data_IF_542790333635
#
_entry.id   IF_542790333635
#
_cell.length_a   1.000
_cell.length_b   1.000
_cell.length_c   1.000
_cell.angle_alpha   90.00
_cell.angle_beta   90.00
_cell.angle_gamma   90.00
#
_symmetry.space_group_name_H-M   'P 1'
#
loop_
_entity.id
_entity.type
_entity.pdbx_description
1 polymer ?
#
# COMPACT_ATOMS: atom_id res chain seq x y z
N UNK A 1 -24.31 6.49 7.94
CA UNK A 1 -24.05 8.07 7.70
C UNK A 1 -22.59 8.32 8.66
N UNK A 2 -20.92 8.16 7.07
CA UNK A 2 -20.41 8.43 7.92
C UNK A 2 -20.05 9.85 8.23
N UNK A 3 -19.22 10.31 9.16
CA UNK A 3 -18.68 11.48 9.62
C UNK A 3 -17.98 11.77 8.77
N UNK A 4 -18.30 12.96 7.91
CA UNK A 4 -16.85 13.83 7.52
C UNK A 4 -15.68 13.66 8.12
N UNK A 5 -14.74 13.17 7.60
CA UNK A 5 -13.41 13.52 7.97
C UNK A 5 -12.71 14.73 8.72
N UNK A 6 -13.67 15.38 8.01
CA UNK A 6 -13.04 17.57 8.18
C UNK A 6 -13.96 17.40 9.17
N UNK A 7 -14.82 16.55 10.31
CA UNK A 7 -15.05 17.05 11.34
C UNK A 7 -14.19 16.51 12.57
N UNK A 8 -13.08 15.68 11.91
CA UNK A 8 -12.19 15.39 13.12
C UNK A 8 -11.23 16.42 13.66
N UNK A 9 -10.69 16.71 15.12
CA UNK A 9 -10.42 17.57 15.62
C UNK A 9 -9.46 17.83 14.80
N UNK A 10 -8.57 18.84 14.98
CA UNK A 10 -7.29 20.09 14.63
C UNK A 10 -6.02 19.32 15.08
N UNK A 11 -5.31 19.13 14.27
CA UNK A 11 -3.58 18.46 15.29
C UNK A 11 -3.40 19.63 15.64
N UNK A 12 -3.20 20.80 15.13
CA UNK A 12 -2.63 21.82 15.74
C UNK A 12 -2.37 22.12 16.75
N UNK A 13 -1.21 22.63 17.44
CA UNK A 13 -0.64 22.46 18.79
C UNK A 13 0.61 22.14 18.73
N UNK A 14 1.19 22.03 20.05
CA UNK A 14 2.57 21.56 20.30
C UNK A 14 2.23 20.36 21.56
N UNK A 15 2.38 19.30 20.62
CA UNK A 15 2.54 17.46 21.12
C UNK A 15 3.78 17.32 21.80
N UNK A 16 3.76 16.96 23.33
CA UNK A 16 4.96 16.57 24.18
C UNK A 16 4.71 15.14 24.71
N UNK A 17 5.60 15.38 25.29
CA UNK A 17 6.25 14.07 25.81
C UNK A 17 5.64 12.76 25.27
N UNK A 18 6.55 12.92 23.58
CA UNK A 18 6.94 11.56 23.17
C UNK A 18 8.16 11.02 23.46
N UNK A 19 8.38 9.76 22.36
CA UNK A 19 9.51 9.62 22.42
C UNK A 19 9.95 9.53 20.67
N UNK A 20 10.95 9.39 20.59
CA UNK A 20 11.35 8.87 18.85
C UNK A 20 11.55 7.31 19.10
N UNK A 21 11.51 6.23 17.88
CA UNK A 21 12.13 5.28 17.52
C UNK A 21 13.74 5.32 17.55
N UNK A 22 14.47 4.20 17.77
CA UNK A 22 15.95 3.90 17.82
C UNK A 22 16.63 5.03 18.87
N UNK A 23 15.83 6.16 19.37
CA UNK A 23 16.41 6.96 20.36
C UNK A 23 16.08 6.78 21.85
N UNK A 24 16.54 5.81 22.77
CA UNK A 24 16.38 5.78 24.17
C UNK A 24 16.04 6.57 24.90
N UNK A 25 15.15 7.29 25.84
CA UNK A 25 15.30 8.13 26.92
C UNK A 25 14.97 9.56 26.18
N UNK A 26 15.22 9.62 24.98
CA UNK A 26 15.11 11.37 24.31
C UNK A 26 13.43 11.78 24.20
N UNK A 27 12.91 12.63 25.09
CA UNK A 27 11.78 13.14 24.94
C UNK A 27 12.30 14.12 23.60
N UNK A 28 10.93 14.32 22.76
CA UNK A 28 10.43 15.26 21.63
C UNK A 28 9.43 16.01 22.16
N UNK A 29 9.37 16.88 21.19
CA UNK A 29 8.26 17.84 20.88
C UNK A 29 7.74 17.96 19.77
N UNK A 30 6.58 18.00 19.53
CA UNK A 30 6.35 18.51 17.79
C UNK A 30 5.36 19.31 17.86
N UNK A 31 5.50 20.25 17.12
CA UNK A 31 4.21 21.69 16.70
C UNK A 31 4.02 21.60 15.10
N UNK A 32 2.64 21.45 15.24
CA UNK A 32 1.92 21.31 14.20
C UNK A 32 0.97 22.35 13.95
N UNK A 33 1.00 22.89 12.76
CA UNK A 33 0.15 24.79 12.21
C UNK A 33 -0.38 24.45 10.93
N UNK A 34 -1.50 24.23 10.76
CA UNK A 34 -2.76 24.40 9.67
C UNK A 34 -1.93 22.84 9.05
N UNK A 35 -2.01 21.93 10.05
CA UNK A 35 -1.99 20.40 9.62
C UNK A 35 -0.44 20.20 9.00
N UNK A 36 0.74 21.34 9.16
CA UNK A 36 2.11 21.31 8.81
C UNK A 36 2.96 21.14 10.11
N UNK A 37 3.73 20.00 10.32
CA UNK A 37 5.00 20.26 10.94
C UNK A 37 5.71 21.26 11.00
N UNK A 38 5.49 22.08 12.54
CA UNK A 38 6.24 23.33 11.88
C UNK A 38 8.01 22.82 12.71
N UNK A 39 8.16 22.39 13.47
CA UNK A 39 9.36 22.06 14.33
C UNK A 39 8.81 20.86 15.08
N UNK A 40 10.34 19.73 15.05
CA UNK A 40 10.53 19.20 16.01
C UNK A 40 11.91 19.34 16.88
N UNK A 41 11.94 18.58 18.11
CA UNK A 41 12.74 18.96 18.93
C UNK A 41 12.73 18.47 20.42
N UNK A 42 13.73 18.69 21.40
CA UNK A 42 13.77 18.73 22.32
C UNK A 42 12.59 19.79 23.02
N UNK A 43 11.71 19.17 24.15
CA UNK A 43 10.25 20.09 24.88
C UNK A 43 11.28 21.52 25.17
N UNK A 44 12.43 21.57 25.79
CA UNK A 44 13.09 22.63 26.53
C UNK A 44 13.78 23.94 25.50
N UNK A 45 13.52 23.23 24.37
CA UNK A 45 14.17 24.04 22.88
C UNK A 45 13.10 24.58 22.17
N UNK A 46 11.71 24.48 22.18
CA UNK A 46 10.18 24.82 21.60
C UNK A 46 10.46 26.57 21.21
N UNK A 47 10.60 27.09 20.26
CA UNK A 47 10.85 28.24 19.96
C UNK A 47 8.85 29.28 20.17
N UNK A 48 9.38 30.05 21.11
CA UNK A 48 8.87 31.13 21.77
C UNK A 48 7.55 31.39 21.05
N UNK A 49 7.51 31.52 19.89
CA UNK A 49 6.72 31.77 18.64
C UNK A 49 5.22 31.10 18.82
N UNK A 50 5.62 29.72 19.56
CA UNK A 50 4.62 28.41 19.65
C UNK A 50 4.10 28.32 21.02
N UNK A 51 4.54 28.96 22.03
CA UNK A 51 4.06 28.96 23.28
C UNK A 51 2.57 28.90 23.62
N UNK A 52 1.95 30.16 23.11
CA UNK A 52 0.10 30.18 22.62
C UNK A 52 -0.34 28.82 22.65
N UNK A 53 0.28 27.87 21.03
CA UNK A 53 -0.56 27.32 20.66
C UNK A 53 -1.25 25.89 21.83
N UNK A 54 -2.34 25.10 21.82
CA UNK A 54 -2.71 24.29 22.37
C UNK A 54 -1.75 23.47 22.75
N UNK A 55 -2.00 22.33 23.71
CA UNK A 55 -1.08 21.51 24.14
C UNK A 55 -1.84 20.13 23.99
N UNK A 56 -0.73 19.11 23.30
CA UNK A 56 -1.85 17.44 23.48
C UNK A 56 -0.63 16.79 23.90
N UNK A 57 -1.26 16.58 25.25
CA UNK A 57 0.02 15.02 26.17
C UNK A 57 0.22 13.53 25.27
N UNK A 58 1.15 14.13 24.57
CA UNK A 58 1.49 12.43 24.08
C UNK A 58 1.80 11.05 25.00
N UNK A 59 1.83 11.50 26.81
CA UNK A 59 1.90 10.24 27.35
C UNK A 59 2.85 9.39 27.35
N UNK A 60 4.40 9.48 27.47
CA UNK A 60 5.09 9.23 26.95
C UNK A 60 5.16 8.27 25.84
N UNK A 61 4.45 8.45 24.99
CA UNK A 61 4.21 7.09 23.35
C UNK A 61 5.76 7.38 22.76
N UNK A 62 5.31 6.54 22.01
CA UNK A 62 6.27 6.49 21.27
C UNK A 62 5.94 6.66 19.75
N UNK A 63 6.59 7.50 19.05
CA UNK A 63 5.84 8.43 17.98
C UNK A 63 6.40 8.28 16.35
N UNK A 64 6.09 7.67 15.67
CA UNK A 64 6.55 7.20 13.90
C UNK A 64 6.14 7.78 12.90
N UNK A 65 6.10 8.53 11.80
CA UNK A 65 5.54 8.70 10.63
C UNK A 65 4.47 7.60 10.69
N UNK A 66 3.33 8.71 9.90
CA UNK A 66 1.78 7.61 9.27
C UNK A 66 2.73 6.50 8.46
N UNK A 67 2.10 5.17 8.46
CA UNK A 67 2.64 4.00 7.99
C UNK A 67 1.52 4.32 6.58
N UNK A 68 2.40 3.49 5.66
CA UNK A 68 2.26 3.85 4.32
C UNK A 68 1.78 2.22 3.60
N UNK A 69 0.89 1.52 3.28
CA UNK A 69 0.21 0.78 2.80
C UNK A 69 0.73 0.55 0.88
N UNK A 70 1.73 0.43 0.57
CA UNK A 70 1.99 0.47 -0.66
C UNK A 70 1.58 -0.17 -2.16
N UNK A 71 0.92 -1.73 -1.62
CA UNK A 71 0.55 -2.24 -2.74
C UNK A 71 -1.24 -3.48 -2.28
N UNK A 72 -1.93 -2.39 -2.82
CA UNK A 72 -3.58 -3.41 -2.44
C UNK A 72 -4.07 -3.36 -3.64
N UNK A 73 -5.08 -4.30 -3.56
CA UNK A 73 -6.36 -4.27 -3.79
C UNK A 73 -7.64 -4.40 -3.26
N UNK A 74 -7.80 -3.10 -2.62
CA UNK A 74 -9.03 -3.29 -1.72
C UNK A 74 -10.09 -2.79 -2.35
N UNK A 75 -10.27 -2.88 -3.66
CA UNK A 75 -11.81 -2.60 -4.48
C UNK A 75 -12.00 -3.41 -5.07
N UNK A 76 -12.98 -4.82 -4.48
CA UNK A 76 -13.38 -5.93 -5.00
C UNK A 76 -14.78 -6.06 -4.82
N UNK A 77 -15.48 -6.86 -5.64
CA UNK A 77 -17.10 -7.63 -5.40
C UNK A 77 -16.44 -8.73 -4.31
N UNK A 78 -17.44 -9.46 -3.62
CA UNK A 78 -17.68 -10.56 -3.06
C UNK A 78 -16.35 -11.02 -2.58
N UNK A 79 -16.28 -12.56 -1.64
CA UNK A 79 -15.07 -13.14 -1.32
C UNK A 79 -14.69 -14.67 -2.05
N UNK A 80 -13.57 -15.16 -1.60
CA UNK A 80 -13.29 -15.91 -1.93
C UNK A 80 -12.96 -17.61 -1.09
N UNK A 81 -13.57 -17.07 0.51
CA UNK A 81 -13.72 -17.98 1.24
C UNK A 81 -14.10 -19.55 1.10
N UNK A 82 -14.66 -19.28 0.16
CA UNK A 82 -15.57 -21.03 -0.31
C UNK A 82 -14.75 -21.55 -1.37
N UNK A 83 -13.89 -20.98 -1.83
CA UNK A 83 -12.63 -21.20 -2.91
C UNK A 83 -11.50 -22.31 -1.45
N UNK A 84 -11.20 -21.34 -0.62
CA UNK A 84 -10.07 -21.56 0.43
C UNK A 84 -10.49 -22.87 1.36
N UNK A 85 -12.02 -23.19 1.45
CA UNK A 85 -12.41 -24.28 2.35
C UNK A 85 -12.44 -25.30 1.15
N UNK A 86 -13.22 -25.14 0.08
CA UNK A 86 -12.81 -26.09 -0.66
C UNK A 86 -11.20 -26.46 -0.78
N UNK A 87 -10.78 -25.91 -0.91
CA UNK A 87 -8.89 -26.22 -1.31
C UNK A 87 -8.16 -27.05 0.11
N UNK A 88 -8.78 -26.89 1.32
CA UNK A 88 -8.36 -27.18 2.32
C UNK A 88 -9.35 -29.01 2.10
N UNK A 89 -10.08 -28.69 1.77
CA UNK A 89 -11.17 -29.95 1.61
C UNK A 89 -10.36 -31.08 0.55
N UNK A 90 -9.30 -30.37 0.15
CA UNK A 90 -9.19 -31.75 -0.77
C UNK A 90 -8.85 -31.14 -2.35
N UNK A 91 -10.55 -30.04 -2.88
CA UNK A 91 -10.11 -29.87 -4.41
C UNK A 91 -8.79 -29.76 -4.66
N UNK A 92 -9.31 -29.97 -6.16
CA UNK A 92 -8.25 -29.80 -7.39
C UNK A 92 -8.38 -28.84 -7.84
N UNK A 93 -7.17 -27.85 -8.13
CA UNK A 93 -7.67 -26.61 -9.00
C UNK A 93 -8.63 -26.95 -10.16
N UNK A 94 -8.68 -28.21 -10.77
CA UNK A 94 -10.04 -27.99 -11.86
C UNK A 94 -11.09 -27.62 -10.99
N UNK A 95 -11.50 -28.50 -10.05
CA UNK A 95 -12.81 -28.48 -9.46
C UNK A 95 -12.94 -27.06 -8.85
N UNK A 96 -12.06 -26.36 -8.06
CA UNK A 96 -12.14 -24.99 -8.05
C UNK A 96 -12.35 -23.88 -9.19
N UNK A 97 -11.87 -24.32 -10.06
CA UNK A 97 -12.13 -23.53 -11.43
C UNK A 97 -13.68 -23.71 -11.78
N UNK A 98 -14.39 -25.07 -12.14
CA UNK A 98 -15.30 -25.50 -12.36
C UNK A 98 -16.53 -25.24 -11.26
N UNK A 99 -16.04 -24.40 -10.46
CA UNK A 99 -17.25 -23.88 -9.38
C UNK A 99 -16.95 -22.53 -9.60
N UNK A 100 -16.24 -22.22 -10.40
CA UNK A 100 -16.33 -20.39 -10.30
C UNK A 100 -15.18 -19.78 -10.09
N UNK A 101 -14.37 -20.55 -9.32
CA UNK A 101 -13.20 -19.85 -8.03
C UNK A 101 -12.32 -18.74 -9.16
N UNK A 102 -11.44 -18.67 -8.73
CA UNK A 102 -10.37 -18.42 -9.25
C UNK A 102 -10.30 -16.42 -9.53
N UNK A 103 -9.58 -15.88 -10.10
CA UNK A 103 -10.00 -14.44 -10.53
C UNK A 103 -10.71 -14.09 -10.99
N UNK A 104 -11.47 -14.81 -11.62
CA UNK A 104 -12.81 -14.86 -12.56
C UNK A 104 -14.17 -14.74 -11.50
N UNK A 105 -14.27 -15.49 -10.22
CA UNK A 105 -15.27 -15.25 -9.36
C UNK A 105 -15.13 -13.63 -8.65
N UNK A 106 -13.59 -13.08 -8.70
CA UNK A 106 -14.10 -11.85 -8.06
C UNK A 106 -13.92 -10.62 -9.22
N UNK A 107 -13.36 -10.54 -10.57
CA UNK A 107 -14.21 -10.07 -11.70
C UNK A 107 -15.54 -9.98 -11.56
N UNK A 108 -16.58 -11.69 -11.80
CA UNK A 108 -17.99 -11.22 -11.99
C UNK A 108 -18.39 -10.46 -10.69
N UNK A 109 -17.96 -10.91 -9.54
CA UNK A 109 -19.02 -10.09 -8.58
C UNK A 109 -18.41 -8.65 -8.43
N UNK A 110 -17.10 -8.49 -8.73
CA UNK A 110 -17.09 -6.60 -9.00
C UNK A 110 -17.39 -6.31 -9.73
N UNK A 111 -18.15 -6.85 -11.56
CA UNK A 111 -19.12 -6.13 -12.42
C UNK A 111 -19.91 -6.19 -12.08
N UNK A 112 -20.95 -7.33 -11.19
CA UNK A 112 -21.99 -7.13 -10.82
C UNK A 112 -22.31 -5.67 -9.90
N UNK A 113 -21.66 -5.65 -9.01
CA UNK A 113 -21.86 -4.87 -7.58
C UNK A 113 -21.89 -3.47 -8.43
N UNK A 114 -22.65 -2.74 -7.79
CA UNK A 114 -22.76 -0.90 -8.08
C UNK A 114 -21.37 -0.68 -7.45
N UNK A 115 -21.17 0.69 -8.27
CA UNK A 115 -19.75 1.59 -7.14
C UNK A 115 -20.71 1.76 -5.79
N UNK A 116 -21.84 2.03 -5.11
CA UNK A 116 -21.82 1.94 -4.06
C UNK A 116 -21.65 0.66 -3.13
N UNK A 117 -22.07 -0.17 -3.33
CA UNK A 117 -21.73 -1.77 -2.88
C UNK A 117 -20.04 -1.42 -2.88
N UNK A 118 -19.43 -1.66 -3.77
CA UNK A 118 -17.85 -1.36 -4.14
C UNK A 118 -17.38 -0.67 -2.81
N UNK A 119 -17.94 0.94 -3.14
CA UNK A 119 -17.73 1.52 -1.83
C UNK A 119 -17.83 1.21 -0.40
N UNK A 120 -19.06 0.55 0.14
CA UNK A 120 -19.58 0.73 1.07
C UNK A 120 -18.48 -0.68 1.77
N UNK A 121 -18.11 -1.90 1.32
CA UNK A 121 -17.24 -2.69 1.49
C UNK A 121 -15.83 -2.57 1.16
N UNK A 122 -15.53 -2.09 0.36
CA UNK A 122 -13.89 -1.85 0.54
C UNK A 122 -14.18 -0.17 1.97
N UNK A 123 -14.83 0.59 2.43
CA UNK A 123 -15.14 1.30 3.44
C UNK A 123 -14.65 0.47 4.40
N UNK A 124 -15.42 -0.65 5.01
CA UNK A 124 -14.86 -1.46 6.70
C UNK A 124 -13.76 -2.27 5.76
N UNK A 125 -13.48 -2.60 4.56
CA UNK A 125 -11.69 -3.16 4.69
C UNK A 125 -10.87 -2.02 5.39
N UNK A 126 -11.10 -0.81 4.85
CA UNK A 126 -10.11 0.55 4.88
C UNK A 126 -10.10 0.95 6.08
N UNK A 127 -11.20 0.86 7.04
CA UNK A 127 -11.20 1.03 8.52
C UNK A 127 -10.15 0.28 9.74
N UNK A 128 -9.73 -1.11 8.92
CA UNK A 128 -9.11 -1.92 10.01
C UNK A 128 -7.59 -1.26 9.61
N UNK A 129 -6.97 -0.91 8.34
CA UNK A 129 -5.58 -0.49 8.40
C UNK A 129 -5.02 0.72 8.78
N UNK A 130 -6.87 1.92 8.34
CA UNK A 130 -6.72 2.97 8.93
C UNK A 130 -6.32 2.87 11.10
N UNK A 131 -7.04 1.74 11.48
CA UNK A 131 -7.07 1.72 12.77
C UNK A 131 -5.42 1.55 13.71
N UNK A 132 -4.60 0.62 12.29
CA UNK A 132 -3.36 0.47 12.66
C UNK A 132 -2.81 1.94 12.40
N UNK A 133 -2.94 2.87 11.91
CA UNK A 133 -2.07 3.94 11.52
C UNK A 133 -1.58 4.43 10.13
N UNK A 134 -2.38 3.54 9.25
CA UNK A 134 -1.96 4.15 7.75
C UNK A 134 -2.62 4.89 7.20
N UNK A 135 -1.53 6.30 7.25
CA UNK A 135 -1.77 7.45 6.28
C UNK A 135 -1.81 7.59 5.44
N UNK A 136 -1.35 7.04 4.02
CA UNK A 136 -1.22 6.75 2.78
C UNK A 136 -1.46 5.13 2.03
N UNK A 137 -2.57 4.98 1.49
CA UNK A 137 -2.75 3.57 0.65
C UNK A 137 -2.52 3.72 -0.73
N UNK A 138 -2.41 2.98 -1.47
CA UNK A 138 -2.32 2.47 -3.01
C UNK A 138 -3.42 1.35 -2.72
N UNK A 139 -4.70 1.93 -3.87
CA UNK A 139 -5.31 0.94 -4.06
C UNK A 139 -5.39 0.93 -6.34
N UNK A 140 -5.39 -0.41 -5.91
CA UNK A 140 -5.60 -0.70 -7.68
C UNK A 140 -6.85 -1.51 -8.04
N UNK A 141 -6.82 -1.10 -9.94
CA UNK A 141 -8.01 -1.76 -10.46
C UNK A 141 -7.42 -3.71 -10.62
N UNK A 142 -8.32 -3.77 -11.89
CA UNK A 142 -7.97 -4.76 -12.11
C UNK A 142 -9.39 -6.30 -11.50
N UNK A 143 -9.50 -5.91 -11.17
CA UNK A 143 -10.95 -6.89 -10.79
C UNK A 143 -12.13 -6.39 -11.95
N UNK A 144 -11.85 -5.53 -12.69
CA UNK A 144 -13.16 -5.10 -13.95
C UNK A 144 -13.26 -5.48 -15.30
N UNK A 145 -11.08 -6.00 -15.81
CA UNK A 145 -10.84 -6.42 -17.41
C UNK A 145 -11.74 -5.72 -18.03
N UNK A 146 -12.53 -4.66 -17.89
CA UNK A 146 -12.85 -3.62 -19.28
C UNK A 146 -12.90 -2.29 -18.74
N UNK A 147 -13.18 -1.36 -19.44
CA UNK A 147 -13.29 -0.05 -19.23
C UNK A 147 -14.36 0.36 -18.18
N UNK A 148 -15.26 0.27 -18.41
CA UNK A 148 -16.23 0.64 -17.73
C UNK A 148 -16.23 0.42 -15.94
N UNK A 149 -15.64 -0.89 -15.56
CA UNK A 149 -15.54 -1.82 -14.37
C UNK A 149 -14.21 -1.43 -13.60
N UNK A 150 -13.14 -1.24 -14.78
CA UNK A 150 -11.87 -0.67 -14.25
C UNK A 150 -12.06 1.19 -13.73
N UNK A 151 -12.78 1.86 -14.52
CA UNK A 151 -13.47 2.74 -14.14
C UNK A 151 -14.02 3.39 -13.07
N UNK A 152 -14.48 2.40 -12.77
CA UNK A 152 -15.88 2.13 -11.71
C UNK A 152 -14.74 1.86 -10.35
N UNK A 153 -13.60 0.74 -10.10
CA UNK A 153 -13.01 0.39 -9.27
C UNK A 153 -11.97 1.77 -8.56
N UNK A 154 -11.53 2.38 -9.80
CA UNK A 154 -10.68 3.67 -9.47
C UNK A 154 -11.99 5.03 -8.93
N UNK A 155 -13.14 5.18 -9.69
CA UNK A 155 -13.19 6.26 -8.84
C UNK A 155 -14.38 5.87 -7.54
N UNK A 156 -14.05 4.38 -7.04
CA UNK A 156 -14.64 3.81 -5.50
C UNK A 156 -13.13 4.83 -4.92
N UNK A 157 -11.52 4.46 -4.81
CA UNK A 157 -11.01 4.28 -4.67
C UNK A 157 -10.33 6.34 -4.25
N UNK A 158 -11.05 7.18 -5.40
CA UNK A 158 -11.01 8.32 -5.20
C UNK A 158 -12.00 8.97 -4.08
N UNK A 159 -13.63 8.12 -3.76
CA UNK A 159 -14.18 8.54 -2.88
C UNK A 159 -14.11 7.97 -1.55
N UNK A 160 -13.20 6.71 -1.42
CA UNK A 160 -12.89 6.33 -0.31
C UNK A 160 -11.26 7.50 0.11
N UNK A 161 -10.83 8.23 -0.71
CA UNK A 161 -9.44 9.11 -0.16
C UNK A 161 -10.37 9.81 0.68
N UNK A 162 -11.25 10.64 0.00
CA UNK A 162 -12.21 12.03 0.24
C UNK A 162 -12.90 11.31 1.72
N UNK A 163 -13.71 10.07 2.11
CA UNK A 163 -14.52 9.78 2.75
C UNK A 163 -13.40 9.41 4.16
N UNK A 164 -12.53 9.23 4.18
CA UNK A 164 -11.58 8.40 5.48
C UNK A 164 -10.47 9.86 5.74
N UNK A 165 -10.41 10.99 4.81
CA UNK A 165 -8.72 11.76 4.49
C UNK A 165 -7.69 10.68 4.48
N UNK A 166 -7.60 10.05 4.34
CA UNK A 166 -6.71 9.20 3.63
C UNK A 166 -5.79 9.17 2.71
N UNK A 167 -4.68 9.58 2.00
CA UNK A 167 -3.74 9.76 1.32
C UNK A 167 -3.60 8.15 0.01
N UNK A 168 -5.20 8.34 -1.05
CA UNK A 168 -4.84 7.21 -1.61
C UNK A 168 -4.68 7.30 -3.26
N UNK A 169 -3.28 6.81 -3.21
CA UNK A 169 -2.63 6.61 -4.74
C UNK A 169 -3.37 5.68 -5.59
N UNK A 170 -4.00 5.51 -6.87
CA UNK A 170 -4.94 4.85 -7.46
C UNK A 170 -3.94 4.49 -8.75
N UNK A 171 -4.09 2.95 -8.79
CA UNK A 171 -3.17 2.13 -10.05
C UNK A 171 -3.95 1.58 -10.60
N UNK A 172 -3.63 1.53 -11.82
CA UNK A 172 -4.73 1.32 -12.98
C UNK A 172 -3.89 -0.15 -13.51
N UNK A 173 -4.32 -1.18 -13.13
CA UNK A 173 -4.10 -2.59 -13.17
C UNK A 173 -4.97 -3.41 -14.48
N UNK A 174 -5.40 -2.86 -15.50
CA UNK A 174 -6.24 -3.20 -16.88
C UNK A 174 -5.55 -4.62 -17.01
N UNK A 175 -4.06 -4.83 -17.12
CA UNK A 175 -3.21 -5.98 -17.16
C UNK A 175 -3.08 -6.76 -16.05
N UNK A 176 -3.98 -7.37 -15.46
CA UNK A 176 -3.86 -7.81 -14.59
C UNK A 176 -4.34 -9.68 -14.36
N UNK A 177 -5.15 -10.01 -15.94
CA UNK A 177 -5.63 -11.17 -16.36
C UNK A 177 -6.13 -10.87 -17.44
N UNK A 178 -6.48 -12.04 -18.35
CA UNK A 178 -6.71 -12.23 -19.49
C UNK A 178 -8.52 -12.25 -19.44
N UNK A 179 -9.86 -11.39 -19.77
CA UNK A 179 -10.63 -11.66 -19.50
C UNK A 179 -11.45 -12.85 -20.03
N UNK A 180 -11.76 -13.40 -20.21
CA UNK A 180 -12.66 -14.96 -20.58
C UNK A 180 -13.42 -14.53 -21.76
N UNK A 181 -13.46 -13.41 -22.29
CA UNK A 181 -14.03 -12.75 -23.45
C UNK A 181 -13.54 -12.99 -24.28
N UNK A 182 -11.66 -13.18 -24.27
CA UNK A 182 -10.69 -12.72 -24.68
C UNK A 182 -9.98 -14.72 -24.73
N UNK A 183 -10.30 -15.10 -23.65
CA UNK A 183 -9.44 -16.34 -23.82
C UNK A 183 -10.03 -17.39 -24.96
N UNK A 184 -8.88 -18.03 -25.59
CA UNK A 184 -8.99 -19.15 -26.44
C UNK A 184 -9.30 -18.75 -28.10
N UNK A 185 -9.37 -17.21 -28.03
CA UNK A 185 -9.24 -16.68 -29.53
C UNK A 185 -8.33 -16.16 -29.83
N UNK A 186 -7.56 -16.88 -31.76
CA UNK A 186 -6.49 -16.05 -32.09
C UNK A 186 -6.16 -14.69 -32.02
N UNK A 187 -5.15 -14.61 -31.10
CA UNK A 187 -4.65 -13.52 -30.90
C UNK A 187 -5.04 -12.11 -29.38
N UNK A 188 -5.91 -13.61 -28.90
CA UNK A 188 -6.87 -12.73 -27.71
C UNK A 188 -6.24 -11.98 -27.00
N UNK A 189 -4.69 -12.15 -26.85
CA UNK A 189 -4.24 -11.66 -25.69
C UNK A 189 -3.46 -10.24 -25.72
N UNK A 190 -3.01 -10.40 -27.25
CA UNK A 190 -3.03 -9.09 -28.00
C UNK A 190 -3.87 -8.03 -28.37
N UNK A 191 -4.53 -8.57 -28.63
CA UNK A 191 -6.14 -7.92 -29.13
C UNK A 191 -6.65 -6.92 -27.45
N UNK A 192 -6.36 -8.24 -26.02
CA UNK A 192 -6.73 -7.34 -25.19
C UNK A 192 -5.81 -6.08 -24.45
N UNK A 193 -4.44 -6.37 -24.89
CA UNK A 193 -3.33 -5.47 -24.34
C UNK A 193 -3.21 -4.38 -25.34
N UNK A 194 -3.92 -4.80 -26.80
CA UNK A 194 -4.55 -3.21 -27.61
C UNK A 194 -5.43 -2.20 -27.22
N UNK A 195 -6.29 -3.21 -26.37
CA UNK A 195 -7.40 -2.17 -26.07
C UNK A 195 -7.14 -1.93 -24.63
N UNK A 196 -6.50 -2.17 -23.88
CA UNK A 196 -5.61 -1.86 -22.33
C UNK A 196 -4.89 -0.72 -23.07
N UNK A 197 -3.62 -0.59 -24.21
CA UNK A 197 -2.98 0.61 -24.05
C UNK A 197 -3.78 1.62 -24.86
N UNK A 198 -4.84 1.37 -25.83
CA UNK A 198 -4.97 2.28 -26.59
C UNK A 198 -6.78 2.86 -25.99
N UNK A 199 -7.13 2.39 -25.70
CA UNK A 199 -8.45 2.81 -25.31
C UNK A 199 -8.98 2.91 -23.65
N UNK A 200 -8.51 1.97 -22.89
CA UNK A 200 -8.58 1.81 -21.32
C UNK A 200 -7.76 3.13 -21.20
N UNK A 201 -6.35 2.66 -20.75
CA UNK A 201 -5.79 3.41 -20.18
C UNK A 201 -5.44 4.72 -20.57
N UNK A 202 -5.59 5.53 -22.20
CA UNK A 202 -6.24 7.20 -22.43
C UNK A 202 -7.56 7.98 -21.80
N UNK A 203 -8.35 6.86 -21.80
CA UNK A 203 -9.73 7.30 -21.09
C UNK A 203 -9.58 7.70 -20.17
N UNK A 204 -9.25 6.51 -19.15
CA UNK A 204 -9.29 6.99 -17.69
C UNK A 204 -8.07 7.54 -16.78
N UNK A 205 -6.56 7.88 -17.55
CA UNK A 205 -6.15 8.78 -17.83
C UNK A 205 -6.72 10.13 -17.77
N UNK A 206 -7.07 10.41 -18.94
CA UNK A 206 -8.07 11.69 -19.09
C UNK A 206 -8.97 12.14 -18.39
N UNK A 207 -9.62 11.08 -17.45
CA UNK A 207 -10.46 11.22 -16.23
C UNK A 207 -10.12 11.41 -15.13
N UNK A 208 -8.46 11.79 -15.11
CA UNK A 208 -7.72 11.70 -13.60
C UNK A 208 -7.46 10.44 -12.75
N UNK A 209 -7.94 9.77 -13.31
CA UNK A 209 -7.93 8.10 -12.43
C UNK A 209 -7.22 7.45 -12.18
N UNK A 210 -5.98 7.64 -12.94
CA UNK A 210 -4.68 6.81 -12.42
C UNK A 210 -3.45 7.69 -12.32
N UNK A 211 -2.88 7.35 -10.58
CA UNK A 211 -1.32 7.78 -10.53
C UNK A 211 -0.26 7.16 -11.09
N UNK A 212 -0.76 5.85 -11.06
CA UNK A 212 0.31 4.88 -11.70
C UNK A 212 -0.57 3.89 -12.82
N UNK A 213 0.62 3.14 -13.53
CA UNK A 213 0.05 1.99 -13.98
C UNK A 213 0.61 0.24 -14.07
N UNK A 214 -0.10 -0.49 -13.68
CA UNK A 214 0.78 -1.87 -13.21
C UNK A 214 0.59 -2.94 -14.42
N UNK A 215 1.47 -3.84 -13.97
CA UNK A 215 1.01 -5.07 -14.97
C UNK A 215 1.24 -6.44 -14.28
N UNK A 216 0.37 -7.54 -14.26
CA UNK A 216 1.12 -8.70 -13.93
C UNK A 216 1.84 -9.48 -14.94
N UNK A 217 3.20 -9.36 -14.90
CA UNK A 217 4.20 -10.21 -15.79
C UNK A 217 4.66 -11.20 -14.93
N UNK A 218 3.80 -12.06 -15.95
CA UNK A 218 4.01 -14.07 -15.33
C UNK A 218 3.57 -14.61 -16.58
N UNK A 219 4.16 -16.22 -16.56
CA UNK A 219 3.85 -16.85 -17.34
C UNK A 219 2.00 -17.24 -17.59
N UNK A 220 1.23 -17.02 -16.67
CA UNK A 220 -0.32 -17.45 -16.55
C UNK A 220 -0.73 -15.87 -16.26
N UNK A 221 -0.23 -14.41 -17.15
CA UNK A 221 -1.13 -13.62 -17.44
C UNK A 221 -0.06 -13.04 -18.40
N UNK A 222 0.83 -11.95 -18.54
CA UNK A 222 1.04 -11.43 -19.46
C UNK A 222 2.39 -11.39 -19.75
N UNK A 223 3.05 -11.81 -20.93
CA UNK A 223 4.14 -11.58 -21.22
C UNK A 223 5.27 -10.65 -21.38
N UNK A 224 6.79 -10.38 -21.38
CA UNK A 224 7.57 -9.41 -21.27
C UNK A 224 6.62 -8.52 -22.44
N UNK A 225 6.76 -8.69 -23.84
CA UNK A 225 6.55 -7.82 -24.72
C UNK A 225 5.43 -7.50 -24.71
N UNK A 226 4.04 -7.91 -24.12
CA UNK A 226 2.83 -7.39 -23.50
C UNK A 226 2.88 -6.12 -22.52
N UNK A 227 3.92 -6.64 -21.71
CA UNK A 227 4.01 -5.41 -20.41
C UNK A 227 4.92 -4.26 -21.03
N UNK A 228 6.01 -4.50 -21.48
CA UNK A 228 6.54 -3.35 -22.43
C UNK A 228 5.53 -2.89 -23.33
N UNK A 229 4.52 -3.14 -24.11
CA UNK A 229 3.41 -2.45 -25.08
C UNK A 229 2.75 -1.71 -23.96
N UNK A 230 2.49 -1.58 -22.94
CA UNK A 230 1.81 -1.13 -21.49
C UNK A 230 2.73 -0.72 -20.96
N UNK A 231 3.82 -0.31 -20.78
CA UNK A 231 4.84 -0.06 -20.28
C UNK A 231 5.17 1.56 -21.10
N UNK A 232 5.10 1.54 -22.13
CA UNK A 232 5.23 2.34 -23.35
C UNK A 232 4.04 3.53 -23.71
N UNK A 233 2.69 2.78 -23.46
CA UNK A 233 1.90 3.65 -23.55
C UNK A 233 1.79 4.36 -22.34
N UNK A 234 1.62 4.01 -20.69
CA UNK A 234 2.17 4.79 -20.00
C UNK A 234 2.85 5.90 -19.85
N UNK A 235 3.73 5.59 -20.47
CA UNK A 235 5.16 6.44 -20.77
C UNK A 235 4.75 7.74 -21.24
N UNK A 236 3.83 7.36 -22.42
CA UNK A 236 3.56 8.39 -23.58
C UNK A 236 2.44 9.41 -22.87
N UNK A 237 1.96 9.07 -21.74
CA UNK A 237 0.61 9.97 -20.94
C UNK A 237 1.78 10.54 -19.96
N UNK A 238 2.65 10.20 -19.76
CA UNK A 238 3.95 10.70 -18.65
C UNK A 238 2.90 10.23 -17.36
N UNK A 239 2.44 8.66 -17.48
CA UNK A 239 2.31 8.09 -15.99
C UNK A 239 3.63 7.07 -15.25
N UNK A 240 3.77 7.18 -13.96
CA UNK A 240 4.61 6.26 -13.78
C UNK A 240 4.00 5.39 -13.78
N UNK A 241 5.14 3.97 -13.99
CA UNK A 241 4.99 2.34 -13.77
C UNK A 241 4.96 1.65 -12.21
N UNK A 242 4.37 0.59 -12.33
CA UNK A 242 5.18 -0.43 -11.41
C UNK A 242 4.68 -1.96 -12.42
N UNK A 243 5.24 -2.88 -11.13
CA UNK A 243 4.83 -4.26 -11.83
C UNK A 243 4.66 -4.89 -10.86
N UNK A 244 3.70 -6.10 -10.92
CA UNK A 244 3.72 -7.14 -9.88
C UNK A 244 4.77 -8.54 -11.37
N UNK A 245 5.91 -8.57 -10.39
CA UNK A 245 7.54 -9.16 -11.20
C UNK A 245 7.95 -10.78 -10.38
N UNK A 246 8.26 -11.35 -10.93
CA UNK A 246 8.83 -12.72 -10.02
C UNK A 246 7.89 -13.04 -9.37
N UNK A 247 6.82 -13.84 -9.05
CA UNK A 247 6.34 -14.11 -8.34
C UNK A 247 6.17 -15.13 -8.37
N UNK A 248 5.95 -16.07 -9.62
CA UNK A 248 5.95 -17.54 -9.55
C UNK A 248 7.36 -17.88 -10.52
N UNK A 249 7.72 -17.06 -11.22
CA UNK A 249 9.10 -17.26 -12.09
C UNK A 249 9.70 -16.12 -12.18
N UNK A 250 10.98 -16.55 -12.71
CA UNK A 250 12.00 -15.15 -13.07
C UNK A 250 11.24 -15.15 -14.68
N UNK A 251 10.67 -14.02 -14.98
CA UNK A 251 10.28 -13.67 -16.38
C UNK A 251 11.41 -12.30 -16.67
N UNK A 252 12.07 -12.05 -15.95
CA UNK A 252 12.82 -11.30 -16.70
C UNK A 252 12.53 -9.40 -16.11
N UNK A 253 10.80 -9.39 -15.90
CA UNK A 253 10.33 -8.41 -15.89
C UNK A 253 10.48 -7.25 -14.92
N UNK A 254 11.35 -7.67 -13.76
CA UNK A 254 11.87 -6.47 -12.42
C UNK A 254 13.05 -5.67 -13.83
N UNK A 255 13.77 -6.58 -14.14
CA UNK A 255 14.94 -5.34 -14.89
C UNK A 255 14.34 -4.98 -16.31
N UNK A 256 13.44 -5.62 -16.83
CA UNK A 256 12.22 -4.60 -17.69
C UNK A 256 11.56 -3.20 -17.01
N UNK A 257 10.58 -3.54 -16.27
CA UNK A 257 10.54 -2.43 -15.29
C UNK A 257 11.12 -1.23 -14.80
N UNK A 258 12.36 -2.23 -14.30
CA UNK A 258 13.61 -0.71 -13.64
C UNK A 258 13.65 -0.05 -14.65
N UNK A 259 14.69 -0.58 -15.96
CA UNK A 259 15.07 0.04 -17.37
C UNK A 259 14.05 1.08 -17.58
N UNK A 260 12.34 0.81 -17.88
CA UNK A 260 11.06 1.85 -17.80
C UNK A 260 11.58 2.97 -16.46
N UNK A 261 11.81 3.11 -15.71
CA UNK A 261 12.15 3.81 -14.71
C UNK A 261 10.72 3.36 -13.20
N UNK A 262 10.67 2.63 -13.13
CA UNK A 262 8.95 1.44 -12.40
C UNK A 262 9.69 2.37 -10.75
N UNK A 263 8.66 2.84 -10.12
CA UNK A 263 8.61 3.08 -8.73
C UNK A 263 9.16 1.92 -7.88
N UNK A 264 8.08 0.65 -8.54
CA UNK A 264 8.52 -0.35 -8.00
C UNK A 264 8.18 -1.90 -8.77
N UNK A 265 8.98 -3.00 -8.21
CA UNK A 265 8.86 -4.17 -8.24
C UNK A 265 8.12 -5.15 -6.79
N UNK A 266 6.91 -5.36 -7.45
CA UNK A 266 6.13 -5.73 -6.22
C UNK A 266 6.45 -7.64 -6.18
N UNK A 267 6.05 -8.63 -5.06
CA UNK A 267 6.71 -9.85 -5.05
C UNK A 267 7.92 -10.31 -4.82
N UNK A 268 9.03 -10.32 -6.07
CA UNK A 268 10.09 -10.61 -6.39
C UNK A 268 10.70 -11.83 -5.60
N UNK A 269 10.04 -13.14 -5.09
CA UNK A 269 10.69 -14.50 -4.72
C UNK A 269 11.67 -14.94 -5.76
N UNK A 270 11.28 -14.80 -7.07
CA UNK A 270 11.96 -15.33 -8.25
C UNK A 270 13.50 -14.71 -8.69
N UNK A 271 13.32 -13.21 -8.17
CA UNK A 271 14.00 -12.45 -8.81
C UNK A 271 15.34 -12.43 -8.82
N UNK A 272 16.17 -12.24 -10.06
CA UNK A 272 17.44 -12.54 -10.57
C UNK A 272 18.54 -11.71 -10.19
N UNK A 273 19.73 -11.73 -9.94
CA UNK A 273 20.59 -10.59 -9.95
C UNK A 273 20.92 -9.88 -10.87
N UNK A 274 20.72 -10.18 -12.06
CA UNK A 274 20.43 -8.79 -13.01
C UNK A 274 19.15 -8.28 -12.65
N UNK A 275 17.98 -8.48 -12.06
CA UNK A 275 16.63 -7.90 -11.88
C UNK A 275 17.65 -6.89 -10.88
N UNK A 276 17.98 -7.32 -9.51
CA UNK A 276 18.49 -6.45 -8.63
C UNK A 276 19.08 -5.43 -8.83
N UNK A 277 20.21 -5.49 -9.76
CA UNK A 277 21.47 -4.74 -10.56
C UNK A 277 20.60 -3.69 -11.31
N UNK A 278 19.70 -3.55 -11.67
CA UNK A 278 18.85 -2.98 -12.51
C UNK A 278 17.84 -1.95 -11.92
N UNK A 279 17.20 -2.76 -10.78
CA UNK A 279 16.28 -1.92 -9.83
C UNK A 279 17.55 -1.01 -9.09
N UNK A 280 18.41 -1.33 -8.70
CA UNK A 280 19.52 -1.07 -8.02
C UNK A 280 20.24 0.55 -8.45
N UNK A 281 20.42 0.17 -10.10
CA UNK A 281 20.09 1.43 -10.81
C UNK A 281 19.39 2.53 -11.21
N UNK A 282 18.61 1.85 -10.92
CA UNK A 282 16.86 2.65 -11.54
C UNK A 282 16.58 3.34 -10.21
N UNK A 283 16.70 2.90 -9.03
CA UNK A 283 16.46 3.45 -7.88
C UNK A 283 14.78 3.23 -7.27
N UNK A 284 14.32 1.77 -8.32
CA UNK A 284 13.44 1.12 -8.05
C UNK A 284 12.93 0.25 -7.17
N UNK A 285 11.92 0.29 -6.05
CA UNK A 285 11.76 -0.18 -5.02
C UNK A 285 11.24 -1.62 -5.05
N UNK A 286 11.59 -2.66 -4.39
CA UNK A 286 11.38 -3.63 -3.78
C UNK A 286 10.17 -3.86 -2.68
N UNK A 287 9.05 -4.21 -3.08
CA UNK A 287 7.75 -4.54 -2.47
C UNK A 287 7.55 -5.97 -2.08
N UNK A 288 8.11 -6.63 -0.88
CA UNK A 288 7.84 -7.80 -0.10
C UNK A 288 6.38 -7.78 0.35
N UNK A 289 5.68 -9.06 -0.33
CA UNK A 289 4.10 -9.22 0.19
C UNK A 289 4.22 -10.44 0.86
N UNK A 290 4.87 -10.74 2.30
CA UNK A 290 4.48 -11.60 3.03
C UNK A 290 3.48 -12.42 3.02
N UNK A 291 1.95 -11.79 3.58
CA UNK A 291 0.95 -12.43 3.37
C UNK A 291 0.91 -13.20 2.02
N UNK A 292 0.71 -12.83 1.13
CA UNK A 292 0.83 -13.57 -0.38
C UNK A 292 1.50 -14.56 0.08
N UNK A 293 2.48 -14.70 0.39
CA UNK A 293 3.80 -15.95 0.57
C UNK A 293 3.18 -17.00 1.57
N UNK A 294 2.90 -16.13 2.87
CA UNK A 294 2.17 -17.06 3.43
C UNK A 294 0.82 -17.60 2.90
N UNK A 295 -0.09 -17.11 2.86
CA UNK A 295 -1.23 -17.84 1.79
C UNK A 295 -1.17 -18.73 0.98
N UNK A 296 -0.28 -18.73 -0.21
CA UNK A 296 -0.09 -19.74 -1.19
C UNK A 296 0.29 -20.31 -0.92
N UNK A 297 1.63 -20.70 0.68
CA UNK A 297 2.88 -21.70 1.25
C UNK A 297 3.43 -21.76 -0.04
N UNK A 298 4.02 -20.37 -0.01
CA UNK A 298 5.20 -20.39 -1.02
C UNK A 298 6.27 -20.94 -0.30
N UNK A 299 7.58 -21.70 -0.67
CA UNK A 299 9.10 -21.93 -0.18
C UNK A 299 10.14 -21.67 -0.86
N UNK A 300 9.70 -20.48 -1.86
CA UNK A 300 10.81 -20.05 -2.74
C UNK A 300 11.00 -18.07 -2.00
N UNK A 301 11.95 -18.06 -0.86
CA UNK A 301 12.35 -16.90 -0.58
C UNK A 301 12.47 -16.13 -1.81
N UNK A 302 11.93 -14.28 -1.40
CA UNK A 302 12.58 -12.85 -2.18
C UNK A 302 14.07 -12.84 -1.76
N UNK A 303 14.92 -12.93 -2.88
CA UNK A 303 16.27 -12.31 -2.09
C UNK A 303 16.53 -11.76 -1.71
N UNK A 304 16.04 -11.83 -0.26
CA UNK A 304 16.83 -10.40 0.63
C UNK A 304 17.99 -9.65 1.11
N UNK A 305 18.91 -11.25 0.88
CA UNK A 305 20.65 -10.67 1.46
C UNK A 305 21.19 -10.33 0.41
N UNK A 306 20.48 -10.46 -0.84
CA UNK A 306 21.22 -10.07 -2.43
C UNK A 306 20.60 -9.11 -2.29
N UNK A 307 19.36 -8.31 -2.24
CA UNK A 307 18.48 -6.83 -1.89
C UNK A 307 19.07 -5.83 -1.29
N UNK A 308 19.55 -6.49 -0.04
CA UNK A 308 20.48 -5.66 1.06
C UNK A 308 21.83 -5.79 0.81
N UNK A 309 22.73 -6.05 0.47
CA UNK A 309 23.80 -6.40 -0.21
C UNK A 309 24.36 -5.22 -1.37
N UNK A 310 23.09 -5.09 -2.14
CA UNK A 310 23.39 -4.39 -3.25
C UNK A 310 22.15 -3.11 -3.08
N UNK A 311 21.76 -2.99 -1.90
CA UNK A 311 21.48 -1.62 -1.28
C UNK A 311 20.21 -0.91 -2.12
N UNK A 312 19.43 -1.77 -2.31
CA UNK A 312 18.02 -1.90 -3.04
C UNK A 312 16.94 -1.50 -2.00
N UNK A 313 16.25 -0.43 -1.67
CA UNK A 313 15.38 -0.14 -0.88
C UNK A 313 14.07 -1.46 -0.75
N UNK A 314 13.70 -1.49 0.52
CA UNK A 314 12.52 -3.04 0.52
C UNK A 314 11.60 -2.23 1.16
N UNK A 315 10.35 -2.16 0.56
CA UNK A 315 9.02 -1.83 1.23
C UNK A 315 8.58 -3.16 1.23
N UNK A 316 7.43 -3.15 2.79
CA UNK A 316 6.73 -3.98 2.97
C UNK A 316 4.87 -3.88 2.84
N UNK A 317 4.31 -4.26 2.38
CA UNK A 317 2.75 -4.09 2.29
C UNK A 317 2.09 -4.97 2.48
N UNK A 318 0.36 -5.56 2.72
CA UNK A 318 -0.62 -6.48 2.74
C UNK A 318 -0.79 -7.03 1.53
N UNK A 319 -0.42 -6.59 0.33
CA UNK A 319 -1.24 -7.34 -0.95
C UNK A 319 -2.39 -7.44 -0.12
N UNK A 320 -3.35 -6.67 0.18
CA UNK A 320 -4.69 -6.88 0.90
C UNK A 320 -5.78 -7.54 -0.71
N UNK A 321 -5.91 -8.32 -0.33
CA UNK A 321 -6.65 -8.70 -1.81
C UNK A 321 -8.04 -10.69 -1.66
N UNK A 322 -8.73 -10.30 -2.48
CA UNK A 322 -9.66 -10.98 -2.08
C UNK A 322 -8.73 -12.99 -1.93
N UNK A 323 -7.89 -13.15 -2.88
CA UNK A 323 -7.36 -14.13 -3.29
C UNK A 323 -6.11 -14.64 -2.71
N UNK A 324 -5.27 -14.34 -2.57
CA UNK A 324 -3.87 -14.36 -2.27
C UNK A 324 -3.20 -13.96 -1.09
N UNK A 325 -3.82 -12.77 -0.49
CA UNK A 325 -3.73 -12.09 0.73
C UNK A 325 -5.35 -11.25 1.28
N UNK A 326 -5.88 -12.78 2.10
CA UNK A 326 -7.20 -11.30 2.05
C UNK A 326 -6.69 -10.90 3.77
N UNK A 327 -6.08 -10.19 3.98
CA UNK A 327 -5.35 -9.71 5.01
C UNK A 327 -5.71 -8.22 5.44
N UNK A 328 -6.34 -7.67 6.50
CA UNK A 328 -6.42 -6.34 6.75
C UNK A 328 -5.45 -5.89 7.88
N UNK A 329 -4.34 -6.08 8.14
CA UNK A 329 -3.23 -5.80 9.08
C UNK A 329 -1.69 -5.59 8.54
N UNK A 330 -1.36 -4.36 8.50
CA UNK A 330 0.05 -3.55 8.08
C UNK A 330 0.82 -4.03 9.28
N UNK A 331 0.67 -4.20 10.30
CA UNK A 331 1.15 -4.83 11.30
C UNK A 331 1.65 -6.16 11.35
N UNK A 332 0.72 -6.76 10.79
CA UNK A 332 0.60 -7.87 10.90
C UNK A 332 1.88 -8.36 10.03
N UNK A 333 1.97 -7.92 8.43
CA UNK A 333 3.02 -7.44 7.53
C UNK A 333 4.32 -7.34 7.76
N UNK A 334 4.87 -6.13 9.05
CA UNK A 334 6.14 -6.02 9.52
C UNK A 334 6.25 -7.67 10.56
N UNK A 335 5.58 -8.03 11.32
CA UNK A 335 5.86 -9.03 12.12
C UNK A 335 6.12 -10.43 10.78
N UNK A 336 5.63 -10.40 9.75
CA UNK A 336 5.78 -11.19 8.98
C UNK A 336 6.67 -11.43 8.12
N UNK A 337 7.38 -10.23 7.45
CA UNK A 337 8.55 -9.71 6.93
C UNK A 337 9.87 -9.86 8.06
N UNK A 338 9.76 -9.57 9.24
CA UNK A 338 11.02 -10.15 9.81
C UNK A 338 10.50 -11.71 10.01
N UNK A 339 9.83 -12.26 10.19
CA UNK A 339 9.95 -14.04 10.24
C UNK A 339 9.91 -14.52 9.60
N UNK A 340 9.19 -14.54 8.14
CA UNK A 340 9.78 -15.65 7.25
C UNK A 340 10.85 -14.70 6.84
N UNK A 341 10.96 -13.45 6.53
CA UNK A 341 11.77 -13.15 5.05
C UNK A 341 12.79 -12.16 6.06
N UNK A 342 13.26 -12.60 7.53
CA UNK A 342 14.55 -12.15 8.19
C UNK A 342 14.71 -10.60 7.99
N UNK A 343 13.93 -9.75 7.55
CA UNK A 343 14.09 -8.65 7.80
C UNK A 343 14.14 -8.20 9.49
N UNK A 344 15.47 -6.95 9.74
CA UNK A 344 15.46 -7.02 10.82
C UNK A 344 14.12 -5.57 11.39
N UNK A 345 14.07 -5.00 12.10
CA UNK A 345 13.22 -4.03 12.78
C UNK A 345 12.89 -3.00 12.13
N UNK A 346 14.55 -2.10 11.68
CA UNK A 346 14.91 -0.73 10.85
C UNK A 346 14.19 -1.06 9.57
N UNK A 347 14.09 -2.34 9.19
CA UNK A 347 14.82 -2.97 8.07
C UNK A 347 12.89 -2.71 7.65
N UNK A 348 12.08 -3.22 8.75
CA UNK A 348 10.32 -3.68 8.50
C UNK A 348 9.49 -2.28 8.74
N UNK A 349 10.37 -1.11 9.76
CA UNK A 349 9.26 -0.35 9.97
C UNK A 349 9.90 0.92 8.66
N UNK A 350 11.25 0.92 8.27
CA UNK A 350 11.61 1.94 6.88
C UNK A 350 10.75 1.04 5.49
N UNK A 351 10.32 -0.24 5.84
CA UNK A 351 9.34 -0.88 4.79
C UNK A 351 7.82 -0.54 4.92
N UNK A 352 7.61 -0.01 6.18
CA UNK A 352 6.12 0.39 6.02
C UNK A 352 6.46 1.91 6.00
N UNK A 353 7.26 2.80 5.99
CA UNK A 353 7.15 3.88 5.59
C UNK A 353 8.03 4.78 4.63
N UNK A 354 9.27 4.85 4.74
CA UNK A 354 9.89 5.60 3.90
C UNK A 354 10.39 5.01 2.53
N UNK A 355 10.28 3.40 2.75
CA UNK A 355 10.55 3.05 1.38
C UNK A 355 9.13 2.48 0.46
N UNK A 356 7.65 2.15 1.65
CA UNK A 356 6.78 2.77 0.80
C UNK A 356 5.93 3.63 0.20
N UNK A 357 6.61 4.64 1.15
CA UNK A 357 6.37 6.32 0.62
C UNK A 357 6.99 6.68 -0.99
N UNK A 358 8.40 6.03 -1.12
CA UNK A 358 9.02 5.98 -2.50
C UNK A 358 8.62 5.48 -3.27
N UNK A 359 8.00 3.90 -3.12
CA UNK A 359 7.17 2.85 -3.70
C UNK A 359 5.74 3.87 -4.53
N UNK A 360 5.26 4.66 -4.36
CA UNK A 360 4.48 5.33 -4.52
C UNK A 360 4.72 7.10 -5.24
N UNK A 361 5.82 6.96 -5.07
CA UNK A 361 6.27 8.81 -5.66
C UNK A 361 5.72 9.75 -4.49
N UNK A 362 5.88 9.17 -2.80
CA UNK A 362 4.99 9.93 -1.92
C UNK A 362 6.30 10.69 -1.05
N UNK A 363 7.53 10.47 -1.16
CA UNK A 363 8.68 10.50 -0.11
C UNK A 363 9.20 11.78 -0.14
N UNK A 364 8.52 13.27 -0.51
CA UNK A 364 8.44 14.15 -0.36
C UNK A 364 7.25 14.74 1.11
N UNK A 365 6.32 13.74 1.09
CA UNK A 365 4.64 14.32 2.31
C UNK A 365 4.56 13.14 3.44
N UNK A 366 5.18 11.65 2.76
CA UNK A 366 4.88 10.88 3.52
C UNK A 366 5.75 10.02 3.95
N UNK A 367 6.08 8.63 5.24
CA UNK A 367 7.30 8.08 5.35
C UNK A 367 8.58 8.74 5.52
N UNK A 368 8.13 9.81 6.19
CA UNK A 368 9.18 10.77 7.37
C UNK A 368 8.28 11.68 7.97
N UNK A 369 8.56 12.09 9.21
CA UNK A 369 8.36 12.77 10.05
C UNK A 369 9.49 13.92 10.26
N UNK A 370 9.09 15.21 9.37
CA UNK A 370 10.18 16.32 9.24
C UNK A 370 9.39 17.56 9.44
N UNK A 371 9.92 18.94 9.60
CA UNK A 371 9.35 19.79 9.13
C UNK A 371 9.47 20.05 8.01
N UNK A 372 7.86 20.76 7.60
CA UNK A 372 7.62 21.46 6.05
C UNK A 372 6.98 20.43 5.80
N UNK A 373 6.41 19.24 6.00
CA UNK A 373 5.69 18.50 5.91
C UNK A 373 4.30 18.22 6.23
N UNK A 374 3.55 17.46 5.54
CA UNK A 374 1.81 17.58 6.45
C UNK A 374 2.02 16.44 7.88
N UNK A 375 1.58 16.77 8.64
CA UNK A 375 1.32 16.03 9.98
C UNK A 375 0.58 14.92 9.60
N UNK A 376 1.32 13.98 9.80
CA UNK A 376 0.84 12.82 9.40
C UNK A 376 1.65 11.39 10.55
N UNK A 377 1.20 11.28 11.67
CA UNK A 377 2.11 10.40 12.61
C UNK A 377 0.91 9.58 13.46
N UNK A 378 1.95 8.53 13.95
CA UNK A 378 1.38 7.50 15.20
C UNK A 378 1.71 7.84 16.16
N UNK A 379 1.02 7.51 17.46
CA UNK A 379 1.08 7.36 18.61
C UNK A 379 1.05 6.03 19.23
N UNK A 380 2.01 5.32 19.59
CA UNK A 380 2.06 4.14 19.82
C UNK A 380 2.02 4.11 21.93
N UNK A 381 1.29 3.11 22.52
CA UNK A 381 1.38 2.37 24.00
C UNK A 381 2.40 1.94 23.64
N UNK A 382 3.55 1.94 23.27
CA UNK A 382 4.57 0.78 23.44
C UNK A 382 5.92 1.51 24.12
N UNK A 383 6.71 0.37 24.71
CA UNK A 383 8.03 0.67 25.47
C UNK A 383 9.15 0.83 24.84
N UNK A 384 9.35 -0.22 23.26
CA UNK A 384 10.12 0.12 21.94
C UNK A 384 9.75 -0.65 20.73
N UNK A 385 10.06 0.48 20.10
CA UNK A 385 9.78 0.18 18.71
C UNK A 385 9.73 -0.69 18.13
N UNK A 386 10.59 -1.92 18.65
CA UNK A 386 10.65 -3.52 18.06
C UNK A 386 9.16 -4.30 18.43
N UNK A 387 8.28 -3.78 19.24
CA UNK A 387 6.81 -4.18 19.76
C UNK A 387 6.14 -4.12 18.23
N UNK A 388 6.75 -3.05 17.75
CA UNK A 388 5.62 -3.00 16.60
C UNK A 388 5.64 -4.17 15.65
N UNK A 389 6.72 -5.26 15.28
CA UNK A 389 7.82 -5.74 14.90
C UNK A 389 7.36 -7.23 15.66
N UNK A 390 7.52 -7.51 17.23
CA UNK A 390 7.26 -8.24 17.60
C UNK A 390 6.05 -8.94 18.12
N UNK A 391 4.97 -8.07 18.36
CA UNK A 391 3.52 -8.16 18.99
C UNK A 391 2.91 -9.19 17.11
N UNK A 392 2.17 -10.40 17.34
CA UNK A 392 1.47 -10.79 16.39
C UNK A 392 0.05 -10.66 16.95
N UNK A 393 -0.69 -9.56 15.67
CA UNK A 393 -2.46 -9.65 16.39
C UNK A 393 -2.52 -8.89 16.57
N UNK A 394 -1.56 -7.85 17.51
CA UNK A 394 -2.00 -6.67 18.78
C UNK A 394 -2.39 -5.23 17.74
N UNK A 395 -2.77 -4.04 18.35
CA UNK A 395 -3.09 -2.92 17.99
C UNK A 395 -2.95 -1.94 18.98
N UNK A 396 -1.63 -1.49 18.71
CA UNK A 396 -1.24 -0.72 20.29
C UNK A 396 -1.39 0.66 19.74
N UNK A 397 -2.37 1.07 19.19
CA UNK A 397 -2.54 2.46 18.69
C UNK A 397 -3.23 3.38 19.87
N UNK A 398 -2.40 4.83 20.09
CA UNK A 398 -2.93 5.58 21.25
C UNK A 398 -3.59 6.95 20.57
N UNK A 399 -2.69 6.90 19.16
CA UNK A 399 -3.70 8.51 18.13
C UNK A 399 -3.16 7.85 17.03
N UNK A 400 -4.07 8.36 15.80
CA UNK A 400 -3.58 8.77 14.70
C UNK A 400 -3.41 10.31 14.15
N UNK A 401 -2.56 11.07 13.90
CA UNK A 401 -2.48 12.03 13.01
C UNK A 401 -2.71 11.94 11.64
N UNK A 402 -3.50 12.00 11.00
CA UNK A 402 -4.17 12.37 9.41
C UNK A 402 -4.05 13.23 8.76
N UNK A 403 -3.11 14.22 7.83
CA UNK A 403 -3.55 15.55 7.05
C UNK A 403 -3.96 16.58 7.56
N UNK A 404 -3.05 16.41 9.17
CA UNK A 404 -3.21 17.82 10.28
C UNK A 404 -4.41 17.49 11.30
N UNK A 405 -5.11 16.02 11.31
CA UNK A 405 -6.62 15.89 12.16
C UNK A 405 -5.93 14.65 13.26
N UNK A 406 -6.42 15.33 14.14
CA UNK A 406 -6.53 13.48 15.01
C UNK A 406 -7.91 12.94 14.28
N UNK A 407 -7.07 12.06 13.90
CA UNK A 407 -8.44 10.92 13.51
C UNK A 407 -8.53 9.80 14.37
N UNK A 408 -7.54 8.98 15.40
CA UNK A 408 -8.19 8.47 16.29
C UNK A 408 -7.38 8.76 17.80
N UNK A 409 -8.21 8.53 18.67
CA UNK A 409 -7.60 9.06 19.88
C UNK A 409 -7.59 10.11 20.61
N UNK A 410 -8.58 10.32 20.61
CA UNK A 410 -9.81 12.08 21.18
C UNK A 410 -9.73 11.40 22.88
N UNK A 411 -8.70 11.18 23.34
CA UNK A 411 -8.76 11.54 24.84
C UNK A 411 -7.28 11.67 25.42
N UNK A 412 -6.32 12.45 24.51
CA UNK A 412 -5.15 13.18 24.79
C UNK A 412 -5.88 14.68 25.65
N UNK A 413 -5.36 14.48 26.92
CA UNK A 413 -5.59 15.44 28.02
C UNK A 413 -5.03 16.80 27.14
N UNK A 414 -6.12 17.75 26.94
CA UNK A 414 -6.18 18.84 26.49
C UNK A 414 -5.79 19.84 27.31
N UNK A 415 -4.50 20.32 28.10
CA UNK A 415 -4.17 21.66 29.07
C UNK A 415 -4.82 23.27 28.29
N UNK A 416 -5.07 23.51 28.88
CA UNK A 416 -5.23 24.93 28.11
C UNK A 416 -4.30 25.75 28.69
N UNK A 417 -3.96 26.84 27.31
CA UNK A 417 -2.82 27.47 28.04
C UNK A 417 -3.00 28.46 29.10
N UNK A 418 -1.98 28.64 30.10
CA UNK A 418 -2.23 29.29 31.54
C UNK A 418 -2.29 30.67 30.80
#
# INVERSE_FOLDING_TARGET
MTISFDSHPSADGLWTDLRLPFQPGTNVAIVVEHGIVRWIGSPDAVPKEFSGLPTHEGGNALVTPGLVDCHTHLVYGGQRANEFAMRLAGASYEEVAKAGGGIVASVRATREASEDELFSSASHRLQSLLSEGVCAIEIKSGYGLALEHERKQLRVARRLARAHGVTVRTTFLGAHALPPEYAGRPHGSRDYIDLVCNEMLPALAAEGLVDAVDVFCERIAFSLAETEQVFKAARALGLPIKLHAEQLSDMGGAALAARHGALSCDHIEHLSQAGIDAMREAGTVAVLLPGAFYTLRDTQLPPIAALRAAGVPMAVSTDHNPGTSPVLSLLLMVNMACTLFRLTVPEAIDGVTVHAARALGLQETHGTLAVGRPANFVLWDLQDVAELAYWFGQRPMKAVVRQGRIAEGSRLAQRAAQ
#
